data_IF_021942427739
#
_entry.id   IF_021942427739
#
_cell.length_a   1.000
_cell.length_b   1.000
_cell.length_c   1.000
_cell.angle_alpha   90.00
_cell.angle_beta   90.00
_cell.angle_gamma   90.00
#
_symmetry.space_group_name_H-M   'P 1'
#
loop_
_entity.id
_entity.type
_entity.pdbx_description
1 polymer ?
#
# COMPACT_ATOMS: atom_id res chain seq x y z
N UNK A 1 4.69 1.03 19.42
CA UNK A 1 4.73 2.08 17.97
C UNK A 1 5.42 3.47 18.85
N UNK A 2 4.69 4.27 19.48
CA UNK A 2 4.78 5.48 19.74
C UNK A 2 5.74 5.45 20.65
N UNK A 3 5.78 4.94 21.72
CA UNK A 3 7.02 4.93 22.71
C UNK A 3 8.56 4.21 22.22
N UNK A 4 8.37 3.33 21.23
CA UNK A 4 9.36 3.18 20.17
C UNK A 4 9.68 4.44 19.89
N UNK A 5 9.61 5.04 18.90
CA UNK A 5 9.32 6.05 17.65
C UNK A 5 10.05 7.33 18.29
N UNK A 6 9.70 7.52 19.66
CA UNK A 6 9.85 8.95 20.52
C UNK A 6 10.25 8.89 21.80
N UNK A 7 10.19 7.37 22.52
CA UNK A 7 11.15 7.03 23.49
C UNK A 7 10.15 7.75 24.76
N UNK A 8 10.10 9.31 25.09
CA UNK A 8 9.13 10.22 25.83
C UNK A 8 8.09 10.36 25.40
N UNK A 9 7.25 11.21 26.39
CA UNK A 9 5.93 12.29 26.36
C UNK A 9 6.89 13.49 25.62
N UNK A 10 8.01 14.33 26.18
CA UNK A 10 8.21 15.42 26.13
C UNK A 10 8.62 15.80 24.27
N UNK A 11 9.37 14.87 23.81
CA UNK A 11 9.38 14.42 22.26
C UNK A 11 8.74 14.52 21.25
N UNK A 12 7.65 13.64 21.93
CA UNK A 12 6.10 13.28 20.81
C UNK A 12 5.30 14.48 20.61
N UNK A 13 5.51 15.30 22.08
CA UNK A 13 4.50 16.86 22.60
C UNK A 13 5.09 18.19 21.01
N UNK A 14 6.62 17.82 21.44
CA UNK A 14 7.92 18.63 20.53
C UNK A 14 6.99 18.45 19.09
N UNK A 15 7.43 17.09 18.71
CA UNK A 15 7.22 16.73 17.53
C UNK A 15 5.39 16.72 16.64
N UNK A 16 4.61 16.82 17.35
CA UNK A 16 3.40 16.79 17.37
C UNK A 16 2.97 18.61 17.56
N UNK A 17 3.78 19.18 18.07
CA UNK A 17 3.10 20.75 18.21
C UNK A 17 2.29 20.68 19.17
N UNK A 18 2.05 19.87 20.15
CA UNK A 18 0.57 19.59 21.17
C UNK A 18 0.76 20.78 21.78
N UNK A 19 1.25 21.75 22.24
CA UNK A 19 1.15 23.10 22.41
C UNK A 19 -0.20 24.27 22.16
N UNK A 20 -0.09 23.75 20.85
CA UNK A 20 -1.36 24.27 19.45
C UNK A 20 -2.50 24.08 20.41
N UNK A 21 -3.48 24.49 20.40
CA UNK A 21 -5.01 24.28 21.58
C UNK A 21 -4.71 23.33 22.21
N UNK A 22 -3.66 23.51 23.32
CA UNK A 22 -3.65 22.55 24.16
C UNK A 22 -3.91 21.24 24.63
N UNK A 23 -3.53 21.03 23.41
CA UNK A 23 -3.22 19.44 23.04
C UNK A 23 -2.18 18.78 24.17
N UNK A 24 -1.64 19.50 24.97
CA UNK A 24 -0.11 18.46 25.56
C UNK A 24 -0.80 17.44 26.11
N UNK A 25 -0.07 15.86 26.01
CA UNK A 25 -0.22 14.86 26.41
C UNK A 25 0.68 14.68 27.44
N UNK A 26 0.29 14.28 28.65
CA UNK A 26 0.56 14.22 30.37
C UNK A 26 1.20 12.64 30.50
N UNK A 27 0.21 11.82 29.78
CA UNK A 27 -0.13 10.43 29.74
C UNK A 27 0.45 9.43 28.08
N UNK A 28 0.48 8.56 28.49
CA UNK A 28 0.56 7.58 27.55
C UNK A 28 -1.06 7.05 26.86
N UNK A 29 -2.17 6.84 28.04
CA UNK A 29 -2.89 6.46 28.14
C UNK A 29 -4.20 7.32 27.25
N UNK A 30 -3.20 8.66 27.23
CA UNK A 30 -4.08 9.58 26.59
C UNK A 30 -4.09 9.91 25.55
N UNK A 31 -3.13 9.22 24.95
CA UNK A 31 -3.36 9.00 23.17
C UNK A 31 -4.04 7.80 22.71
N UNK A 32 -4.70 8.07 21.80
CA UNK A 32 -5.55 7.25 21.28
C UNK A 32 -5.82 7.37 19.20
N UNK A 33 -6.59 6.52 18.91
CA UNK A 33 -6.64 6.10 17.39
C UNK A 33 -7.42 7.78 16.96
N UNK A 34 -6.74 8.49 16.03
CA UNK A 34 -7.59 9.84 15.79
C UNK A 34 -9.13 9.85 15.20
N UNK A 35 -10.07 9.87 16.52
CA UNK A 35 -11.73 10.19 16.45
C UNK A 35 -11.91 11.32 15.32
N UNK A 36 -13.32 11.49 15.45
CA UNK A 36 -14.06 12.11 15.34
C UNK A 36 -13.39 13.81 16.08
N UNK A 37 -12.78 14.76 15.84
CA UNK A 37 -13.34 16.32 16.51
C UNK A 37 -14.05 17.58 15.94
N UNK A 38 -14.24 18.55 16.63
CA UNK A 38 -14.55 19.42 16.20
C UNK A 38 -14.18 20.22 15.68
N UNK A 39 -12.82 20.53 14.95
CA UNK A 39 -12.46 21.37 14.10
C UNK A 39 -11.22 20.20 13.34
N UNK A 40 -9.81 20.37 13.14
CA UNK A 40 -8.68 19.80 12.55
C UNK A 40 -8.47 18.76 13.38
N UNK A 41 -7.92 18.07 12.43
CA UNK A 41 -6.99 16.66 13.86
C UNK A 41 -5.53 17.45 13.60
N UNK A 42 -5.03 17.08 14.23
CA UNK A 42 -3.14 17.16 14.89
C UNK A 42 -2.77 16.78 13.37
N UNK A 43 -1.83 17.09 12.82
CA UNK A 43 -1.18 16.82 11.49
C UNK A 43 0.23 15.16 11.89
N UNK A 44 0.72 15.41 12.83
CA UNK A 44 1.26 14.48 13.36
C UNK A 44 0.80 13.52 13.89
N UNK A 45 -0.07 13.70 14.66
CA UNK A 45 -0.94 12.08 15.27
C UNK A 45 -1.47 11.75 13.96
N UNK A 46 -1.95 12.33 12.97
CA UNK A 46 -2.70 11.94 11.84
C UNK A 46 -1.79 11.13 11.19
N UNK A 47 -0.71 11.28 10.73
CA UNK A 47 0.49 11.11 10.00
C UNK A 47 1.00 9.62 10.81
N UNK A 48 1.13 9.88 11.77
CA UNK A 48 1.82 8.56 13.02
C UNK A 48 0.59 7.63 12.42
N UNK A 49 -0.60 7.97 12.76
CA UNK A 49 -1.28 6.73 12.84
C UNK A 49 -1.72 6.20 11.69
N UNK A 50 -1.11 6.82 10.24
CA UNK A 50 -1.20 6.42 9.00
C UNK A 50 0.33 5.35 8.96
N UNK A 51 1.14 5.90 9.63
CA UNK A 51 2.28 5.04 9.78
C UNK A 51 2.73 3.30 10.38
N UNK A 52 1.73 3.97 11.70
CA UNK A 52 1.50 2.93 11.87
C UNK A 52 0.45 1.55 11.93
N UNK A 53 -0.30 1.94 10.70
CA UNK A 53 -1.31 1.58 10.39
C UNK A 53 -0.67 0.31 9.23
N UNK A 54 0.31 1.32 8.62
CA UNK A 54 1.07 0.50 7.77
C UNK A 54 1.99 -0.76 7.83
N UNK A 55 2.80 -0.10 9.10
CA UNK A 55 3.85 -0.99 10.03
C UNK A 55 3.14 -2.05 10.60
N UNK A 56 1.74 -1.85 11.04
CA UNK A 56 0.94 -3.19 11.55
C UNK A 56 0.63 -4.01 10.66
N UNK A 57 0.35 -3.69 9.35
CA UNK A 57 0.33 -4.81 8.42
C UNK A 57 1.32 -5.28 7.91
N UNK A 58 2.20 -4.68 7.73
CA UNK A 58 3.59 -5.22 7.35
C UNK A 58 4.26 -6.08 8.25
N UNK A 59 4.21 -5.94 10.04
CA UNK A 59 4.49 -6.76 10.68
C UNK A 59 3.71 -8.04 10.96
N UNK A 60 2.48 -7.71 10.50
CA UNK A 60 1.58 -9.00 9.52
C UNK A 60 1.91 -10.16 8.81
N UNK A 61 2.24 -9.61 7.47
CA UNK A 61 2.92 -9.97 6.25
C UNK A 61 4.30 -10.69 7.00
N UNK A 62 5.27 -10.47 7.72
CA UNK A 62 6.22 -10.83 8.33
C UNK A 62 6.13 -11.97 9.08
N UNK A 63 5.40 -11.94 9.64
CA UNK A 63 4.75 -12.77 10.35
C UNK A 63 4.11 -14.23 10.05
N UNK A 64 3.58 -14.11 9.03
CA UNK A 64 3.00 -14.91 8.19
C UNK A 64 4.23 -15.74 6.59
N UNK A 65 4.75 -15.09 6.68
CA UNK A 65 6.06 -15.11 5.54
C UNK A 65 6.87 -16.19 6.64
N UNK A 66 7.29 -15.88 7.84
CA UNK A 66 8.48 -15.98 8.20
C UNK A 66 7.75 -17.54 8.72
N UNK A 67 6.46 -17.55 9.12
CA UNK A 67 5.88 -18.91 9.26
C UNK A 67 6.27 -19.68 8.29
N UNK A 68 5.33 -19.33 6.75
CA UNK A 68 5.77 -20.72 5.59
C UNK A 68 7.09 -20.80 5.36
N UNK A 69 8.66 -19.75 5.62
CA UNK A 69 9.63 -20.26 5.63
C UNK A 69 10.33 -21.37 6.78
N UNK A 70 9.87 -21.20 7.83
CA UNK A 70 9.88 -22.60 8.50
C UNK A 70 9.24 -23.75 8.10
N UNK A 71 8.38 -23.91 7.41
CA UNK A 71 8.04 -25.21 6.59
C UNK A 71 8.64 -25.39 5.18
N UNK A 72 8.87 -24.15 4.54
CA UNK A 72 9.29 -24.45 3.06
C UNK A 72 10.25 -23.25 2.95
N UNK A 73 11.73 -23.13 2.88
CA UNK A 73 12.58 -22.16 2.94
C UNK A 73 13.17 -21.71 1.33
N UNK A 74 11.99 -22.20 0.12
CA UNK A 74 12.59 -21.99 -1.00
C UNK A 74 11.32 -21.35 -2.04
N UNK A 75 10.23 -21.28 -1.74
CA UNK A 75 8.94 -21.51 -2.75
C UNK A 75 8.61 -19.87 -2.06
N UNK A 76 9.03 -18.62 -3.53
CA UNK A 76 8.50 -17.42 -3.29
C UNK A 76 7.16 -17.01 -2.33
N UNK A 77 7.43 -16.10 -1.49
CA UNK A 77 6.35 -15.23 -0.77
C UNK A 77 6.19 -13.88 -1.19
N UNK A 78 4.93 -13.44 -1.56
CA UNK A 78 4.35 -12.30 -1.98
C UNK A 78 3.06 -12.41 -1.51
N UNK A 79 2.55 -10.87 -2.13
CA UNK A 79 1.29 -10.76 -2.10
C UNK A 79 1.17 -9.67 -3.06
N UNK A 80 -0.32 -9.57 -3.58
CA UNK A 80 -0.88 -8.48 -4.68
C UNK A 80 -1.15 -7.14 -3.77
N UNK A 81 -0.21 -6.17 -4.41
CA UNK A 81 -0.53 -4.75 -4.18
C UNK A 81 -1.81 -4.44 -4.90
N UNK A 82 -2.22 -3.21 -5.33
CA UNK A 82 -3.20 -2.35 -5.82
C UNK A 82 -2.86 -1.02 -6.45
N UNK A 83 -2.07 -0.98 -7.47
CA UNK A 83 -1.70 0.10 -7.78
C UNK A 83 -0.93 1.57 -6.80
N UNK A 84 -1.65 2.73 -7.01
CA UNK A 84 -1.34 3.51 -6.04
C UNK A 84 -1.92 3.45 -5.15
N UNK A 85 -1.81 2.53 -3.65
CA UNK A 85 -2.30 2.37 -2.85
C UNK A 85 -1.61 2.98 -1.43
N UNK A 86 -2.64 4.36 -1.23
CA UNK A 86 -1.83 5.24 -0.36
C UNK A 86 -2.02 5.35 1.40
N UNK A 87 -2.37 4.28 1.41
CA UNK A 87 -2.62 3.73 2.91
C UNK A 87 -1.29 2.84 3.17
N UNK A 88 -0.23 2.18 2.55
CA UNK A 88 0.74 1.34 2.64
C UNK A 88 1.94 1.79 2.45
N UNK A 89 2.74 2.14 3.04
CA UNK A 89 4.62 2.04 2.27
C UNK A 89 5.00 1.05 1.74
N UNK A 90 4.82 1.10 0.40
CA UNK A 90 4.62 -0.31 -0.71
C UNK A 90 6.97 -0.62 -0.73
N UNK A 91 7.18 0.46 -0.41
CA UNK A 91 8.69 0.56 -0.58
C UNK A 91 9.17 -0.59 0.80
N UNK A 92 8.55 -0.40 1.83
CA UNK A 92 8.72 -1.29 2.95
C UNK A 92 8.62 -1.96 2.30
N UNK A 93 7.29 -2.86 1.96
CA UNK A 93 6.58 -4.41 1.85
C UNK A 93 7.50 -4.95 0.61
N UNK A 94 7.89 -4.18 -0.22
CA UNK A 94 8.97 -4.66 -1.47
C UNK A 94 9.90 -5.20 -0.80
N UNK A 95 10.84 -4.74 0.33
CA UNK A 95 11.84 -5.04 0.62
C UNK A 95 11.79 -6.83 1.32
N UNK A 96 10.55 -6.99 1.72
CA UNK A 96 9.94 -8.12 2.55
C UNK A 96 9.58 -9.21 1.73
N UNK A 97 8.77 -8.75 0.93
CA UNK A 97 8.57 -9.58 -0.17
C UNK A 97 9.66 -10.69 -1.04
N UNK A 98 9.54 -11.38 -1.82
CA UNK A 98 10.25 -12.04 -2.87
C UNK A 98 10.09 -11.37 -4.09
N UNK A 99 8.68 -10.89 -4.47
CA UNK A 99 8.83 -10.83 -6.06
C UNK A 99 7.96 -9.50 -5.10
N UNK A 100 7.43 -8.39 -6.48
CA UNK A 100 6.17 -7.64 -6.32
C UNK A 100 5.55 -8.00 -7.02
N UNK A 101 4.43 -8.32 -6.45
CA UNK A 101 2.69 -9.04 -6.95
C UNK A 101 1.64 -7.46 -7.18
N UNK A 102 0.98 -7.32 -8.33
CA UNK A 102 0.05 -6.01 -8.35
C UNK A 102 -1.32 -6.57 -8.88
N UNK A 103 -2.35 -6.09 -8.55
CA UNK A 103 -3.94 -6.09 -9.09
C UNK A 103 -3.99 -4.81 -10.05
N UNK A 104 -4.30 -5.26 -11.27
CA UNK A 104 -4.55 -3.80 -12.08
C UNK A 104 -5.89 -3.62 -12.57
N UNK A 105 -7.10 -2.32 -12.90
CA UNK A 105 -8.22 -2.97 -12.90
C UNK A 105 -8.74 -1.41 -12.84
N UNK A 106 -8.48 -0.79 -14.21
CA UNK A 106 -8.99 0.49 -14.75
C UNK A 106 -9.90 0.74 -15.01
N UNK A 107 -10.74 1.42 -15.50
CA UNK A 107 -12.52 1.28 -16.20
C UNK A 107 -11.53 1.25 -17.46
N UNK A 108 -12.31 0.63 -18.50
CA UNK A 108 -11.99 0.13 -19.81
C UNK A 108 -13.16 1.61 -20.37
N UNK A 109 -13.92 2.23 -19.84
CA UNK A 109 -14.19 3.85 -20.43
C UNK A 109 -13.60 4.83 -20.11
N UNK A 110 -12.44 4.78 -18.73
CA UNK A 110 -11.97 6.18 -18.68
C UNK A 110 -10.65 6.07 -19.87
N UNK A 111 -10.68 7.44 -20.45
CA UNK A 111 -9.37 7.76 -21.30
C UNK A 111 -8.29 7.69 -20.86
N UNK A 112 -8.15 7.68 -19.60
CA UNK A 112 -6.87 7.52 -18.91
C UNK A 112 -6.44 6.04 -18.75
N UNK A 113 -7.23 5.23 -18.66
CA UNK A 113 -7.27 4.00 -18.17
C UNK A 113 -5.87 2.99 -18.35
N UNK A 114 -5.69 3.07 -19.92
CA UNK A 114 -4.08 2.91 -20.60
C UNK A 114 -2.99 3.45 -19.48
N UNK A 115 -3.19 5.30 -19.52
CA UNK A 115 -2.21 5.81 -18.63
C UNK A 115 -2.43 5.27 -17.28
N UNK A 116 -3.39 5.29 -16.76
CA UNK A 116 -3.16 4.02 -14.90
C UNK A 116 -2.73 2.90 -14.95
N UNK A 117 -2.81 2.21 -15.77
CA UNK A 117 -2.35 0.46 -16.34
C UNK A 117 -0.87 0.84 -16.49
N UNK A 118 -0.49 1.99 -16.98
CA UNK A 118 0.76 2.39 -17.28
C UNK A 118 1.80 2.37 -16.45
N UNK A 119 1.37 3.14 -15.38
CA UNK A 119 1.49 4.35 -14.26
C UNK A 119 1.98 3.25 -13.30
N UNK A 120 0.65 2.20 -12.96
CA UNK A 120 0.52 1.47 -12.23
C UNK A 120 1.73 0.65 -12.72
N UNK A 121 1.92 -0.47 -13.43
CA UNK A 121 3.08 -1.15 -13.80
C UNK A 121 5.11 -0.40 -13.94
N UNK A 122 4.89 0.71 -13.69
CA UNK A 122 5.94 1.51 -13.38
C UNK A 122 6.57 1.64 -12.35
N UNK A 123 5.30 1.93 -11.33
CA UNK A 123 5.54 1.80 -9.86
C UNK A 123 6.11 0.68 -9.42
N UNK A 124 5.34 -0.43 -9.38
CA UNK A 124 5.19 -1.95 -8.86
C UNK A 124 6.64 -2.37 -9.83
N UNK A 125 7.12 -1.68 -11.05
CA UNK A 125 8.80 -2.24 -11.73
C UNK A 125 9.65 -1.52 -10.50
N UNK A 126 9.61 0.07 -10.18
CA UNK A 126 10.71 0.41 -9.40
C UNK A 126 10.26 0.13 -7.93
N UNK A 127 9.44 -0.78 -6.96
CA UNK A 127 9.00 -1.10 -5.90
C UNK A 127 10.39 -2.92 -5.99
N UNK A 128 9.91 -3.29 -7.66
CA UNK A 128 10.70 -4.25 -7.64
C UNK A 128 12.24 -4.19 -7.44
N UNK A 129 12.43 -3.17 -7.74
CA UNK A 129 14.26 -3.46 -7.89
C UNK A 129 14.84 -4.17 -9.09
N UNK A 130 15.66 -5.08 -8.36
CA UNK A 130 15.64 -6.15 -9.16
C UNK A 130 15.13 -8.00 -8.88
N UNK A 131 13.99 -7.74 -8.28
CA UNK A 131 13.21 -8.97 -7.97
C UNK A 131 12.02 -8.87 -8.93
N UNK A 132 11.69 -9.59 -9.14
CA UNK A 132 10.58 -10.21 -10.24
C UNK A 132 9.25 -9.28 -9.76
N UNK A 133 8.97 -8.79 -10.92
CA UNK A 133 7.42 -7.84 -11.11
C UNK A 133 6.29 -9.00 -11.76
N UNK A 134 5.32 -9.16 -10.76
CA UNK A 134 4.25 -9.89 -11.55
C UNK A 134 2.75 -8.91 -11.52
N UNK A 135 2.18 -9.47 -12.76
CA UNK A 135 0.69 -8.84 -12.80
C UNK A 135 0.18 -10.11 -12.72
N UNK A 136 -0.15 -9.81 -11.10
CA UNK A 136 -0.83 -10.75 -10.45
C UNK A 136 -2.59 -11.22 -10.75
N UNK A 137 -3.20 -10.13 -10.68
CA UNK A 137 -4.72 -9.79 -11.32
C UNK A 137 -5.15 -8.77 -12.40
N UNK A 138 -5.30 -9.22 -13.56
CA UNK A 138 -6.11 -8.19 -14.40
C UNK A 138 -7.45 -8.55 -14.84
N UNK A 139 -8.27 -7.73 -15.44
CA UNK A 139 -9.66 -7.77 -15.20
C UNK A 139 -9.44 -8.63 -16.77
N UNK A 140 -10.51 -10.09 -16.87
CA UNK A 140 -10.68 -10.32 -17.85
C UNK A 140 -11.66 -9.90 -18.97
N UNK A 141 -12.28 -9.00 -18.38
CA UNK A 141 -13.66 -8.21 -18.55
C UNK A 141 -14.41 -6.77 -17.52
N UNK A 142 -15.14 -6.74 -17.73
CA UNK A 142 -16.15 -6.30 -16.67
C UNK A 142 -15.78 -6.93 -15.32
N UNK A 143 -16.02 -6.36 -14.09
CA UNK A 143 -15.58 -6.23 -12.90
C UNK A 143 -17.38 -6.16 -12.18
N UNK A 144 -17.72 -6.18 -10.59
CA UNK A 144 -18.45 -6.44 -10.19
C UNK A 144 -18.71 -5.08 -9.36
N UNK A 145 -17.69 -4.31 -8.97
CA UNK A 145 -17.49 -3.22 -8.23
C UNK A 145 -17.48 -2.10 -8.35
N UNK A 146 -17.56 -1.77 -9.86
CA UNK A 146 -17.63 -0.04 -10.10
C UNK A 146 -18.96 0.51 -10.43
N UNK A 147 -19.04 1.63 -10.21
CA UNK A 147 -20.25 2.30 -10.53
C UNK A 147 -21.06 1.93 -11.84
N UNK A 148 -20.22 1.74 -12.86
CA UNK A 148 -20.85 0.88 -14.13
C UNK A 148 -19.48 -0.07 -14.58
N UNK A 149 -19.73 -1.33 -14.69
CA UNK A 149 -18.48 -2.15 -15.05
C UNK A 149 -19.17 -2.76 -16.17
N UNK A 150 -18.40 -1.93 -16.94
CA UNK A 150 -18.12 -1.63 -18.47
C UNK A 150 -17.43 -2.95 -18.94
N UNK A 151 -17.84 -3.70 -19.78
CA UNK A 151 -16.40 -4.69 -20.29
C UNK A 151 -15.62 -3.88 -21.39
N UNK A 152 -14.78 -5.40 -21.07
CA UNK A 152 -13.46 -4.41 -22.17
C UNK A 152 -14.02 -4.92 -23.73
N UNK A 153 -13.58 -4.05 -24.54
CA UNK A 153 -13.59 -4.13 -25.77
C UNK A 153 -13.10 -5.21 -26.67
N UNK A 154 -13.14 -5.87 -27.85
CA UNK A 154 -12.56 -7.06 -28.02
C UNK A 154 -10.95 -6.58 -28.41
N UNK A 155 -10.08 -7.32 -27.88
CA UNK A 155 -8.47 -7.20 -27.95
C UNK A 155 -7.75 -6.05 -26.86
N UNK A 156 -8.46 -5.36 -25.34
CA UNK A 156 -8.01 -4.73 -24.54
C UNK A 156 -7.89 -5.70 -23.56
N UNK A 157 -8.20 -6.88 -23.54
CA UNK A 157 -7.29 -7.60 -22.54
C UNK A 157 -6.14 -7.37 -23.08
N UNK A 158 -5.75 -8.25 -24.44
CA UNK A 158 -4.48 -8.31 -24.55
C UNK A 158 -3.54 -7.18 -24.83
N UNK A 159 -4.11 -6.35 -25.13
CA UNK A 159 -3.53 -4.82 -25.04
C UNK A 159 -3.19 -4.49 -23.84
N UNK A 160 -3.59 -4.56 -22.47
CA UNK A 160 -2.81 -3.82 -21.62
C UNK A 160 -1.99 -5.63 -20.74
N UNK A 161 -2.50 -6.89 -21.44
CA UNK A 161 -0.95 -7.59 -21.07
C UNK A 161 0.07 -7.01 -21.77
N UNK A 162 -0.02 -7.55 -23.24
CA UNK A 162 1.09 -6.81 -23.43
C UNK A 162 2.11 -5.55 -22.80
N UNK A 163 0.88 -4.45 -22.47
CA UNK A 163 1.54 -3.53 -21.93
C UNK A 163 2.47 -3.93 -20.74
N UNK A 164 2.13 -4.48 -19.97
CA UNK A 164 2.48 -4.71 -18.82
C UNK A 164 3.89 -5.60 -18.97
N UNK A 165 3.96 -6.89 -19.91
CA UNK A 165 4.69 -7.08 -20.19
C UNK A 165 6.12 -6.37 -20.92
N UNK A 166 5.45 -5.40 -21.59
CA UNK A 166 6.54 -4.23 -22.35
C UNK A 166 6.99 -3.50 -21.35
N UNK A 167 6.50 -3.49 -20.36
CA UNK A 167 7.20 -2.80 -19.14
C UNK A 167 7.87 -3.42 -17.68
N UNK A 168 8.21 -4.33 -17.95
CA UNK A 168 9.15 -5.03 -17.52
C UNK A 168 8.45 -6.29 -16.46
N UNK A 169 6.67 -6.50 -16.78
CA UNK A 169 6.58 -7.62 -16.02
C UNK A 169 7.09 -9.40 -16.30
N UNK A 170 7.85 -10.21 -14.87
CA UNK A 170 7.94 -11.49 -15.62
C UNK A 170 6.63 -12.61 -15.69
N UNK A 171 5.49 -11.96 -15.45
CA UNK A 171 4.27 -12.75 -15.46
C UNK A 171 2.70 -12.37 -15.30
#
# INVERSE_FOLDING_TARGET
WLRTRYGDLDTLNRAWGTAFWSLRITDWAQVDAPRATTDFRNPGHTLDWSRFHSDLLLAQFVVERDGIRRSDPDTPVLTNFMGLYPKLDYWAWAREADAVANDTYPDPNDPRGARTFAFDSDLMRSLAGTKPFLQLEQAVSAVQWQPVNTPKRPRVFGLWSMQTVARGADG
#
